data_IF_645146563419
#
_entry.id   IF_645146563419
#
_cell.length_a   1.000
_cell.length_b   1.000
_cell.length_c   1.000
_cell.angle_alpha   90.00
_cell.angle_beta   90.00
_cell.angle_gamma   90.00
#
_symmetry.space_group_name_H-M   'P 1'
#
loop_
_entity.id
_entity.type
_entity.pdbx_description
1 polymer ?
#
# COMPACT_ATOMS: atom_id res chain seq x y z
N UNK A 1 12.97 -7.13 -24.24
CA UNK A 1 12.54 -5.85 -24.37
C UNK A 1 12.56 -5.23 -22.37
N UNK A 2 13.36 -4.55 -22.17
CA UNK A 2 12.95 -4.09 -20.42
C UNK A 2 12.41 -4.17 -19.82
N UNK A 3 11.89 -5.42 -18.82
CA UNK A 3 10.48 -4.85 -18.12
C UNK A 3 10.24 -3.96 -16.93
N UNK A 4 11.11 -2.82 -16.91
CA UNK A 4 11.40 -1.35 -15.96
C UNK A 4 10.76 -0.83 -17.07
N UNK A 5 9.60 -0.21 -16.58
CA UNK A 5 8.67 1.35 -17.40
C UNK A 5 9.45 2.52 -16.92
N UNK A 6 9.28 3.53 -18.22
CA UNK A 6 9.59 4.70 -17.93
C UNK A 6 8.88 4.81 -16.94
N UNK A 7 9.28 6.52 -16.45
CA UNK A 7 8.70 7.33 -15.63
C UNK A 7 8.06 8.22 -16.28
N UNK A 8 6.42 8.19 -16.30
CA UNK A 8 5.52 9.38 -16.54
C UNK A 8 4.89 10.29 -15.56
N UNK A 9 4.92 11.10 -16.02
CA UNK A 9 3.66 12.22 -15.25
C UNK A 9 2.52 11.82 -15.17
N UNK A 10 1.87 11.45 -14.16
CA UNK A 10 0.57 10.86 -13.80
C UNK A 10 -0.45 11.76 -13.71
N UNK A 11 -0.44 13.28 -13.93
CA UNK A 11 -1.28 14.20 -14.06
C UNK A 11 -1.60 14.17 -15.95
N UNK A 12 -0.98 13.35 -16.40
CA UNK A 12 -1.04 13.50 -18.10
C UNK A 12 -1.00 12.56 -18.49
N UNK A 13 -1.04 11.15 -17.97
CA UNK A 13 -1.85 9.97 -17.92
C UNK A 13 -2.95 9.59 -17.53
N UNK A 14 -3.35 10.34 -16.43
CA UNK A 14 -4.79 9.66 -15.76
C UNK A 14 -5.79 10.51 -16.36
N UNK A 15 -7.16 9.66 -16.24
CA UNK A 15 -8.25 10.23 -16.46
C UNK A 15 -8.38 11.19 -15.61
N UNK A 16 -9.13 12.56 -15.89
CA UNK A 16 -9.56 13.67 -15.43
C UNK A 16 -8.24 14.01 -14.88
N UNK A 17 -7.17 14.08 -15.23
CA UNK A 17 -5.98 14.81 -15.12
C UNK A 17 -5.70 15.52 -13.72
N UNK A 18 -5.22 16.98 -13.50
CA UNK A 18 -5.31 17.10 -12.26
C UNK A 18 -6.04 16.34 -11.06
N UNK A 19 -7.56 16.77 -11.72
CA UNK A 19 -8.58 16.17 -10.34
C UNK A 19 -8.40 14.68 -10.08
N UNK A 20 -7.84 14.04 -11.42
CA UNK A 20 -7.47 12.07 -11.20
C UNK A 20 -6.56 12.08 -10.38
N UNK A 21 -5.53 13.07 -10.55
CA UNK A 21 -4.54 12.96 -9.64
C UNK A 21 -4.64 13.12 -8.26
N UNK A 22 -5.79 14.56 -7.66
CA UNK A 22 -5.85 14.88 -6.56
C UNK A 22 -6.64 13.79 -5.75
N UNK A 23 -7.60 13.30 -6.40
CA UNK A 23 -8.35 11.83 -6.06
C UNK A 23 -7.77 11.11 -5.72
N UNK A 24 -7.18 10.59 -6.25
CA UNK A 24 -5.71 9.02 -6.21
C UNK A 24 -5.28 9.86 -5.18
N UNK A 25 -4.70 10.63 -4.66
CA UNK A 25 -3.34 11.52 -3.41
C UNK A 25 -4.57 10.87 -2.49
N UNK A 26 -5.94 11.32 -2.57
CA UNK A 26 -6.66 11.67 -1.71
C UNK A 26 -7.08 10.19 -1.22
N UNK A 27 -7.47 9.36 -1.87
CA UNK A 27 -7.68 7.60 -1.60
C UNK A 27 -6.30 7.41 -0.69
N UNK A 28 -5.16 7.47 -1.43
CA UNK A 28 -3.76 7.07 -0.74
C UNK A 28 -3.54 7.26 0.53
N UNK A 29 -4.23 8.71 0.90
CA UNK A 29 -3.83 9.17 2.35
C UNK A 29 -4.90 8.88 2.95
N UNK A 30 -5.95 8.52 2.81
CA UNK A 30 -7.14 8.07 3.68
C UNK A 30 -7.17 6.41 4.00
N UNK A 31 -6.05 6.13 3.53
CA UNK A 31 -6.07 4.26 3.69
C UNK A 31 -5.33 4.37 5.34
N UNK A 32 -4.41 5.75 5.40
CA UNK A 32 -4.14 5.75 6.72
C UNK A 32 -5.07 5.10 8.36
N UNK A 33 -6.50 5.31 7.55
CA UNK A 33 -7.60 4.85 8.19
C UNK A 33 -7.56 3.54 8.15
N UNK A 34 -7.54 2.91 7.49
CA UNK A 34 -7.75 1.60 7.38
C UNK A 34 -7.22 0.43 8.56
N UNK A 35 -6.08 0.34 8.95
CA UNK A 35 -5.83 -0.17 10.28
C UNK A 35 -6.90 0.60 11.85
N UNK A 36 -6.86 1.68 11.74
CA UNK A 36 -7.90 2.54 12.49
C UNK A 36 -9.35 1.82 12.62
N UNK A 37 -9.42 1.72 11.30
CA UNK A 37 -11.38 1.00 10.93
C UNK A 37 -11.18 -0.75 11.47
N UNK A 38 -10.26 -1.08 10.94
CA UNK A 38 -9.90 -2.70 11.29
C UNK A 38 -9.90 -2.91 12.91
N UNK A 39 -9.17 -2.62 13.52
CA UNK A 39 -9.36 -2.87 15.12
C UNK A 39 -9.92 -2.05 15.86
N UNK A 40 -10.38 -1.02 15.90
CA UNK A 40 -11.16 -0.47 16.24
C UNK A 40 -12.94 -0.57 16.05
N UNK A 41 -12.81 -1.08 14.94
CA UNK A 41 -14.62 -1.15 14.33
C UNK A 41 -14.68 -2.71 13.40
N UNK A 42 -13.31 -2.77 13.12
CA UNK A 42 -13.32 -4.56 12.11
C UNK A 42 -14.40 -5.41 12.72
N UNK A 43 -14.58 -5.95 13.91
CA UNK A 43 -15.27 -6.98 14.72
C UNK A 43 -17.04 -6.71 14.19
N UNK A 44 -17.16 -5.32 15.25
CA UNK A 44 -18.32 -4.62 14.75
C UNK A 44 -19.16 -5.00 13.26
N UNK A 45 -18.17 -4.36 12.50
CA UNK A 45 -18.70 -4.52 11.02
C UNK A 45 -19.00 -5.93 10.53
N UNK A 46 -17.81 -6.94 10.98
CA UNK A 46 -17.75 -8.25 10.62
C UNK A 46 -19.37 -8.72 10.96
N UNK A 47 -19.60 -8.76 12.33
CA UNK A 47 -20.56 -9.35 12.71
C UNK A 47 -21.96 -8.92 12.21
N UNK A 48 -21.93 -7.39 11.70
CA UNK A 48 -23.46 -6.98 11.39
C UNK A 48 -23.64 -7.55 10.39
N UNK A 49 -22.72 -8.59 9.68
CA UNK A 49 -23.04 -9.40 8.17
C UNK A 49 -22.80 -10.85 8.52
N UNK A 50 -22.78 -10.89 9.74
CA UNK A 50 -22.57 -12.39 10.28
C UNK A 50 -21.44 -13.13 9.46
N UNK A 51 -20.15 -12.48 9.55
CA UNK A 51 -18.99 -12.57 9.28
C UNK A 51 -18.08 -13.02 10.03
N UNK A 52 -16.83 -13.80 10.14
CA UNK A 52 -15.74 -13.10 11.20
C UNK A 52 -15.00 -12.27 10.53
N UNK A 53 -14.12 -11.34 11.32
CA UNK A 53 -13.10 -10.67 10.43
C UNK A 53 -12.35 -11.28 9.60
N UNK A 54 -11.85 -11.61 9.45
CA UNK A 54 -10.93 -12.25 8.65
C UNK A 54 -11.81 -12.75 7.31
N UNK A 55 -12.89 -12.98 7.14
CA UNK A 55 -14.01 -13.45 6.18
C UNK A 55 -14.29 -12.35 5.55
N UNK A 56 -14.61 -11.23 6.54
CA UNK A 56 -14.69 -9.74 6.03
C UNK A 56 -13.59 -9.37 4.67
N UNK A 57 -12.34 -9.66 5.20
CA UNK A 57 -11.10 -8.96 4.86
C UNK A 57 -11.18 -9.88 3.43
N UNK A 58 -11.44 -11.02 3.35
CA UNK A 58 -11.23 -11.97 2.53
C UNK A 58 -12.40 -11.60 1.39
N UNK A 59 -13.73 -11.25 1.83
CA UNK A 59 -15.01 -10.57 0.68
C UNK A 59 -14.29 -9.69 0.35
N UNK A 60 -13.92 -8.65 1.22
CA UNK A 60 -13.24 -7.03 0.32
C UNK A 60 -12.13 -7.50 -0.94
N UNK A 61 -11.12 -8.69 -0.62
CA UNK A 61 -10.35 -8.74 -1.59
C UNK A 61 -10.96 -9.40 -2.62
N UNK A 62 -12.03 -10.60 -2.53
CA UNK A 62 -12.33 -10.97 -3.34
C UNK A 62 -13.20 -10.03 -4.32
N UNK A 63 -14.27 -9.13 -3.73
CA UNK A 63 -14.83 -8.08 -4.36
C UNK A 63 -13.97 -6.64 -5.25
N UNK A 64 -12.97 -6.81 -4.38
CA UNK A 64 -11.98 -6.06 -5.43
C UNK A 64 -11.46 -7.04 -6.67
N UNK A 65 -10.88 -8.36 -6.64
CA UNK A 65 -10.53 -9.27 -7.43
C UNK A 65 -11.32 -9.35 -9.07
N UNK A 66 -12.70 -9.51 -7.95
CA UNK A 66 -13.95 -8.98 -9.38
C UNK A 66 -14.60 -7.96 -10.19
N UNK A 67 -14.89 -7.24 -9.33
CA UNK A 67 -14.72 -6.14 -9.77
C UNK A 67 -13.53 -5.67 -10.89
N UNK A 68 -12.11 -5.73 -10.34
CA UNK A 68 -11.23 -5.77 -11.39
C UNK A 68 -11.22 -6.69 -12.85
N UNK A 69 -11.65 -7.50 -12.51
CA UNK A 69 -11.60 -8.59 -13.60
C UNK A 69 -12.56 -8.00 -14.69
N UNK A 70 -13.71 -7.32 -14.22
CA UNK A 70 -14.95 -7.33 -14.99
C UNK A 70 -14.60 -5.96 -15.45
N UNK A 71 -13.49 -4.58 -15.21
CA UNK A 71 -13.35 -3.80 -15.66
C UNK A 71 -12.39 -4.10 -16.53
N UNK A 72 -11.22 -4.94 -17.00
CA UNK A 72 -10.48 -5.21 -17.55
C UNK A 72 -11.20 -6.25 -18.53
N UNK A 73 -12.45 -6.80 -18.35
CA UNK A 73 -12.97 -7.42 -19.54
C UNK A 73 -13.52 -6.41 -20.45
N UNK A 74 -13.91 -5.20 -19.64
CA UNK A 74 -14.53 -4.46 -20.18
C UNK A 74 -13.65 -3.00 -20.78
N UNK A 75 -12.34 -3.28 -20.15
CA UNK A 75 -11.31 -2.72 -21.19
C UNK A 75 -11.09 -1.11 -20.58
N UNK A 76 -12.27 -0.39 -19.80
CA UNK A 76 -11.76 0.60 -18.96
C UNK A 76 -11.38 1.12 -18.09
N UNK A 77 -11.13 2.39 -17.78
CA UNK A 77 -10.11 3.18 -17.01
C UNK A 77 -11.28 4.15 -16.14
N UNK A 78 -11.87 4.28 -15.23
CA UNK A 78 -12.17 4.89 -14.29
C UNK A 78 -11.33 6.52 -14.08
N UNK A 79 -12.54 7.46 -13.40
CA UNK A 79 -11.50 8.43 -12.99
C UNK A 79 -10.47 8.57 -12.21
N UNK A 80 -9.04 9.15 -12.09
CA UNK A 80 -7.99 9.19 -11.26
C UNK A 80 -6.94 7.65 -11.98
N UNK A 81 -7.81 6.61 -12.41
CA UNK A 81 -6.75 5.59 -13.30
C UNK A 81 -5.37 6.57 -14.46
N UNK A 82 -4.71 5.59 -14.80
CA UNK A 82 -4.61 5.64 -15.76
C UNK A 82 -4.56 5.40 -17.20
N UNK A 83 -4.21 5.78 -18.04
CA UNK A 83 -4.46 5.16 -19.44
C UNK A 83 -4.38 3.26 -19.78
N UNK A 84 -3.06 3.46 -19.15
CA UNK A 84 -2.53 1.84 -19.19
C UNK A 84 -3.42 0.72 -18.69
N UNK A 85 -4.11 1.20 -17.64
CA UNK A 85 -4.70 0.67 -16.50
C UNK A 85 -5.81 -0.27 -17.08
N UNK A 86 -6.03 0.42 -18.30
CA UNK A 86 -7.16 0.06 -19.03
C UNK A 86 -7.04 -2.21 -19.35
N UNK A 87 -5.50 -2.26 -19.55
CA UNK A 87 -5.18 -3.34 -20.08
C UNK A 87 -4.56 -4.27 -18.91
N UNK A 88 -4.62 -3.90 -17.56
CA UNK A 88 -3.48 -4.39 -16.70
C UNK A 88 -4.04 -4.05 -15.26
N UNK A 89 -3.99 -4.96 -14.26
CA UNK A 89 -4.44 -4.89 -12.92
C UNK A 89 -4.29 -3.76 -12.37
N UNK A 90 -5.11 -2.82 -11.91
CA UNK A 90 -5.19 -1.29 -11.62
C UNK A 90 -4.32 -1.00 -10.36
N UNK A 91 -3.84 -0.42 -10.16
CA UNK A 91 -2.84 0.39 -8.91
C UNK A 91 -4.01 0.10 -7.53
N UNK A 92 -4.85 0.42 -7.58
CA UNK A 92 -6.20 -0.04 -5.95
C UNK A 92 -6.87 -1.33 -6.20
N UNK A 93 -6.56 -2.09 -7.12
CA UNK A 93 -7.08 -3.67 -6.83
C UNK A 93 -5.42 -4.22 -6.25
N UNK A 94 -4.83 -3.74 -6.77
CA UNK A 94 -3.37 -4.28 -6.28
C UNK A 94 -3.24 -3.57 -4.88
N UNK A 95 -3.33 -2.35 -4.65
CA UNK A 95 -3.12 -2.15 -2.85
C UNK A 95 -4.03 -2.54 -2.12
N UNK A 96 -5.75 -3.03 -2.65
CA UNK A 96 -6.53 -3.81 -1.39
C UNK A 96 -5.91 -4.98 -1.54
N UNK A 97 -5.15 -5.72 -2.72
CA UNK A 97 -5.04 -7.23 -2.32
C UNK A 97 -3.53 -7.00 -1.51
N UNK A 98 -2.80 -6.24 -1.30
CA UNK A 98 -2.04 -5.76 -0.44
C UNK A 98 -2.16 -6.13 0.78
N UNK A 99 -3.17 -4.94 1.09
CA UNK A 99 -3.72 -4.38 2.17
C UNK A 99 -4.47 -5.39 2.53
N UNK A 100 -5.12 -5.74 2.04
CA UNK A 100 -5.92 -7.25 2.92
C UNK A 100 -5.09 -8.36 3.18
N UNK A 101 -3.98 -8.55 2.47
CA UNK A 101 -3.15 -9.48 2.80
C UNK A 101 -2.74 -8.98 4.11
N UNK A 102 -2.06 -7.96 4.55
CA UNK A 102 -1.42 -7.80 5.76
C UNK A 102 -2.10 -7.98 6.69
N UNK A 103 -4.02 -7.87 6.68
CA UNK A 103 -4.78 -7.74 7.44
C UNK A 103 -5.14 -9.19 7.58
N UNK A 104 -4.75 -9.93 6.22
CA UNK A 104 -4.86 -11.32 7.39
C UNK A 104 -3.83 -12.60 7.44
N UNK A 105 -2.47 -11.78 7.24
CA UNK A 105 -1.18 -12.67 7.86
C UNK A 105 -0.41 -11.78 8.70
N UNK A 106 -0.40 -10.70 8.69
CA UNK A 106 -0.27 -10.34 9.94
C UNK A 106 -0.92 -9.07 11.04
N UNK A 107 -2.25 -9.53 11.20
CA UNK A 107 -3.09 -9.08 12.13
C UNK A 107 -3.07 -8.37 13.07
N UNK A 108 -1.92 -8.09 13.42
CA UNK A 108 -1.44 -7.07 14.65
C UNK A 108 -1.02 -5.70 14.79
N UNK A 109 -1.35 -4.81 15.59
CA UNK A 109 -1.29 -3.48 15.17
C UNK A 109 0.66 -3.05 14.86
N UNK A 110 1.58 -3.57 15.45
CA UNK A 110 2.64 -3.31 15.26
C UNK A 110 3.11 -3.82 14.18
N UNK A 111 2.49 -4.28 13.15
CA UNK A 111 2.99 -4.63 11.93
C UNK A 111 2.15 -3.95 10.85
N UNK A 112 0.72 -4.10 10.77
CA UNK A 112 -0.08 -3.84 10.38
C UNK A 112 -0.27 -1.91 10.08
N UNK A 113 -0.33 -1.37 11.11
CA UNK A 113 0.42 0.18 11.29
C UNK A 113 1.01 0.71 10.46
N UNK A 114 2.61 -0.10 10.73
CA UNK A 114 3.56 0.83 9.87
C UNK A 114 3.67 0.49 8.65
N UNK A 115 3.27 -1.17 8.43
CA UNK A 115 3.26 -0.91 6.87
C UNK A 115 2.09 -0.46 5.89
N UNK A 116 0.81 -0.49 6.56
CA UNK A 116 -0.08 0.24 5.81
C UNK A 116 0.08 2.02 5.53
N UNK A 117 0.50 2.65 7.02
CA UNK A 117 0.98 4.28 6.69
C UNK A 117 1.79 3.93 5.41
N UNK A 118 3.03 3.50 5.72
CA UNK A 118 4.16 3.52 4.67
C UNK A 118 3.80 3.47 3.36
N UNK A 119 2.69 2.72 2.96
CA UNK A 119 2.05 3.00 1.61
C UNK A 119 1.47 4.17 1.68
N UNK A 120 0.26 4.55 2.40
CA UNK A 120 -0.65 5.19 2.54
C UNK A 120 0.01 6.97 2.79
N UNK A 121 1.36 7.33 2.92
CA UNK A 121 2.00 8.26 3.39
C UNK A 121 3.54 8.79 2.46
N UNK A 122 3.94 7.21 1.93
CA UNK A 122 5.43 6.99 1.53
C UNK A 122 5.61 7.37 -0.20
N UNK A 123 4.52 6.09 -0.66
CA UNK A 123 4.10 6.39 -2.18
C UNK A 123 3.91 7.79 -2.49
N UNK A 124 2.54 8.52 -1.99
CA UNK A 124 2.47 9.47 -2.57
C UNK A 124 3.21 10.80 -2.22
N UNK A 125 4.29 10.64 -1.07
CA UNK A 125 5.16 11.66 -1.18
C UNK A 125 6.13 11.65 -1.74
N UNK A 126 7.02 10.21 -2.09
CA UNK A 126 8.02 9.84 -3.28
C UNK A 126 7.28 10.50 -4.51
N UNK A 127 6.31 10.52 -4.75
CA UNK A 127 5.73 10.48 -6.28
C UNK A 127 5.48 11.99 -6.70
N UNK A 128 5.41 12.72 -5.43
CA UNK A 128 5.64 14.37 -5.22
C UNK A 128 6.59 14.96 -5.16
N UNK A 129 7.48 14.03 -4.58
CA UNK A 129 8.92 14.60 -4.67
C UNK A 129 9.24 14.72 -6.51
N UNK A 130 9.36 13.76 -6.43
CA UNK A 130 9.40 13.32 -8.46
C UNK A 130 8.97 14.30 -9.08
N UNK A 131 7.62 14.75 -9.41
CA UNK A 131 7.03 15.51 -10.08
C UNK A 131 7.47 17.35 -9.48
N UNK A 132 8.20 17.60 -8.37
CA UNK A 132 9.19 18.42 -8.36
C UNK A 132 10.58 18.59 -8.56
N UNK A 133 10.65 17.27 -9.37
CA UNK A 133 12.06 17.54 -9.66
C UNK A 133 13.46 17.18 -8.73
N UNK A 134 12.44 16.79 -7.55
CA UNK A 134 13.97 16.33 -6.69
C UNK A 134 14.73 15.08 -7.16
N UNK A 135 15.83 15.04 -7.24
CA UNK A 135 16.76 13.92 -7.44
C UNK A 135 16.39 12.72 -7.09
N UNK A 136 17.02 11.20 -7.61
CA UNK A 136 16.55 10.05 -6.84
C UNK A 136 16.75 10.03 -5.71
N UNK A 137 18.18 10.23 -5.76
CA UNK A 137 18.86 10.36 -4.13
C UNK A 137 18.08 11.19 -2.85
N UNK A 138 17.69 12.21 -3.13
CA UNK A 138 16.67 13.00 -2.43
C UNK A 138 15.87 12.59 -1.88
N UNK A 139 14.97 11.70 -3.26
CA UNK A 139 13.77 11.45 -2.66
C UNK A 139 13.89 10.16 -1.96
N UNK A 140 15.06 9.12 -2.44
CA UNK A 140 15.68 8.32 -1.35
C UNK A 140 15.90 8.39 0.07
N UNK A 141 16.32 9.64 0.23
CA UNK A 141 17.04 10.13 1.80
C UNK A 141 15.37 10.86 2.42
N UNK A 142 14.66 11.30 2.07
CA UNK A 142 13.38 11.93 2.77
C UNK A 142 12.52 10.87 2.54
N UNK A 143 12.54 10.00 1.72
CA UNK A 143 11.09 8.60 1.71
C UNK A 143 11.53 8.08 2.82
N UNK A 144 12.98 7.77 3.03
CA UNK A 144 13.60 6.90 4.03
C UNK A 144 12.99 7.58 5.61
N UNK A 145 13.09 8.96 5.81
CA UNK A 145 13.37 9.58 7.10
C UNK A 145 11.58 9.46 7.29
N UNK A 146 10.79 10.06 6.24
CA UNK A 146 9.43 9.76 6.57
C UNK A 146 8.91 8.18 6.92
N UNK A 147 8.96 7.37 6.67
CA UNK A 147 8.66 5.78 6.69
C UNK A 147 9.65 5.35 7.80
N UNK A 148 10.82 6.13 8.11
CA UNK A 148 11.24 5.68 9.53
C UNK A 148 10.72 6.43 10.70
N UNK A 149 10.44 7.45 10.26
CA UNK A 149 9.33 8.13 11.30
C UNK A 149 8.14 7.51 11.96
N UNK A 150 7.63 6.90 10.45
CA UNK A 150 6.67 6.07 11.19
C UNK A 150 6.62 4.69 11.67
N UNK A 151 7.53 4.29 11.59
CA UNK A 151 8.01 2.81 12.26
C UNK A 151 8.23 2.81 13.68
N UNK A 152 8.88 3.82 13.84
CA UNK A 152 9.66 4.54 15.22
C UNK A 152 8.46 5.00 15.90
N UNK A 153 7.57 5.45 15.29
CA UNK A 153 5.83 5.74 16.10
C UNK A 153 5.42 4.88 16.40
N UNK A 154 5.27 3.68 15.64
CA UNK A 154 4.78 2.44 15.75
C UNK A 154 5.34 1.54 16.73
N UNK A 155 6.75 1.31 16.75
CA UNK A 155 7.20 1.46 18.07
C UNK A 155 6.95 1.59 19.27
N UNK A 156 6.86 2.83 19.23
CA UNK A 156 6.19 3.85 20.50
C UNK A 156 5.14 3.47 21.07
N UNK A 157 4.49 3.63 20.06
CA UNK A 157 2.65 3.25 19.97
C UNK A 157 2.14 1.90 19.92
N UNK A 158 2.39 1.12 19.57
CA UNK A 158 1.89 -0.45 19.33
C UNK A 158 3.20 -1.37 19.52
N UNK A 159 4.21 -1.25 20.36
CA UNK A 159 5.49 -1.94 20.59
C UNK A 159 5.91 -2.23 19.60
N UNK A 160 6.11 -2.05 18.15
CA UNK A 160 6.93 -2.41 17.48
C UNK A 160 8.18 -2.53 17.78
N UNK A 161 8.82 -4.08 17.62
CA UNK A 161 10.20 -3.83 18.02
C UNK A 161 11.12 -3.23 17.29
N UNK A 162 11.98 -2.67 18.02
CA UNK A 162 12.50 -1.08 17.64
C UNK A 162 13.80 -1.67 16.63
N UNK A 163 14.49 -3.38 16.72
CA UNK A 163 15.12 -3.74 15.35
C UNK A 163 14.23 -3.95 14.00
N UNK A 164 12.97 -4.45 14.46
CA UNK A 164 11.97 -4.56 13.58
C UNK A 164 11.58 -3.41 12.58
N UNK A 165 11.72 -2.22 12.98
CA UNK A 165 11.56 -0.56 12.53
C UNK A 165 12.75 -0.22 12.20
N UNK A 166 13.93 -0.76 12.10
CA UNK A 166 15.01 -0.40 11.81
C UNK A 166 15.09 -0.89 10.41
N UNK A 167 14.87 -1.96 10.19
CA UNK A 167 15.24 -2.91 9.27
C UNK A 167 14.51 -2.73 8.21
N UNK A 168 13.44 -2.68 8.71
CA UNK A 168 11.73 -2.61 7.77
C UNK A 168 11.70 -1.19 6.87
N UNK A 169 11.85 -0.21 8.05
CA UNK A 169 11.95 1.11 7.13
C UNK A 169 12.36 1.28 6.04
N UNK A 170 13.88 1.08 5.74
CA UNK A 170 15.01 0.87 4.44
C UNK A 170 14.48 0.01 3.29
N UNK A 171 13.78 -1.29 3.73
CA UNK A 171 12.94 -2.44 2.74
C UNK A 171 11.80 -1.67 2.51
N UNK A 172 10.60 -0.63 3.43
CA UNK A 172 9.67 -0.07 3.01
C UNK A 172 9.80 0.67 1.70
N UNK A 173 10.75 1.76 1.86
CA UNK A 173 11.18 2.43 1.18
C UNK A 173 11.47 1.55 -0.40
N UNK A 174 12.98 1.01 -0.10
CA UNK A 174 13.24 -0.07 -1.55
C UNK A 174 12.47 -0.83 -2.17
N UNK A 175 10.82 -1.10 -1.67
CA UNK A 175 10.27 -1.44 -2.21
C UNK A 175 9.23 -0.89 -2.99
N UNK A 176 9.78 0.41 -3.26
CA UNK A 176 9.12 1.26 -4.49
C UNK A 176 9.97 0.93 -5.65
N UNK A 177 11.05 0.39 -5.84
CA UNK A 177 12.00 0.44 -6.46
C UNK A 177 12.02 -0.27 -7.79
N UNK A 178 10.93 -1.41 -7.95
CA UNK A 178 10.71 -2.49 -8.85
C UNK A 178 9.35 -2.00 -9.62
N UNK A 179 9.95 -1.35 -10.54
CA UNK A 179 8.97 -1.05 -11.72
C UNK A 179 8.70 -1.98 -12.99
N UNK A 180 7.50 -2.29 -12.22
CA UNK A 180 7.16 -4.48 -12.75
C UNK A 180 6.10 -3.84 -13.46
N UNK A 181 6.13 -4.04 -14.93
CA UNK A 181 4.95 -3.72 -15.91
C UNK A 181 3.61 -4.21 -15.63
N UNK A 182 3.52 -5.36 -14.51
CA UNK A 182 2.15 -6.22 -13.98
C UNK A 182 1.94 -6.11 -12.70
N UNK A 183 2.97 -5.48 -11.92
CA UNK A 183 2.49 -5.52 -10.40
C UNK A 183 3.45 -3.69 -10.34
N UNK A 184 1.85 -3.13 -9.64
CA UNK A 184 2.29 -1.64 -9.10
C UNK A 184 2.74 -1.71 -7.93
N UNK A 185 3.31 -0.32 -7.83
CA UNK A 185 4.07 -0.05 -6.69
C UNK A 185 3.67 -0.42 -5.60
N UNK A 186 2.05 0.28 -5.21
CA UNK A 186 1.10 0.04 -4.54
C UNK A 186 1.31 -2.03 -3.97
N UNK A 187 1.43 -2.78 -4.20
CA UNK A 187 1.63 -3.92 -4.10
C UNK A 187 3.33 -4.33 -3.43
N UNK A 188 4.38 -3.58 -4.56
CA UNK A 188 5.73 -3.39 -4.06
C UNK A 188 6.11 -3.18 -2.22
N UNK A 189 5.26 -1.93 -2.12
CA UNK A 189 5.63 -1.55 -0.70
C UNK A 189 4.64 -1.80 0.18
N UNK A 190 4.16 -3.13 -0.02
CA UNK A 190 3.23 -3.58 1.27
C UNK A 190 3.20 -5.37 1.09
N UNK A 191 3.73 -5.88 -0.29
CA UNK A 191 3.77 -7.55 -0.19
C UNK A 191 5.36 -7.65 0.16
N UNK A 192 6.52 -6.83 0.26
CA UNK A 192 7.38 -6.77 0.31
C UNK A 192 8.16 -6.58 1.13
N UNK A 193 7.29 -5.51 2.47
CA UNK A 193 7.41 -5.55 3.73
C UNK A 193 6.45 -6.37 4.37
N UNK A 194 5.31 -7.17 4.21
CA UNK A 194 4.83 -7.99 4.81
C UNK A 194 5.55 -9.24 4.89
N UNK A 195 6.09 -9.53 3.30
CA UNK A 195 6.94 -10.88 3.49
C UNK A 195 8.53 -10.71 4.39
N UNK A 196 8.66 -9.77 4.86
CA UNK A 196 10.26 -9.65 5.30
C UNK A 196 9.45 -9.69 6.78
N UNK A 197 8.19 -9.41 7.16
CA UNK A 197 7.63 -9.51 8.46
C UNK A 197 7.33 -10.62 8.90
N UNK A 198 6.92 -11.53 8.35
CA UNK A 198 6.71 -13.00 8.22
C UNK A 198 7.73 -13.65 8.41
N UNK A 199 9.25 -13.47 7.74
CA UNK A 199 10.50 -14.28 7.83
C UNK A 199 11.08 -13.73 9.60
N UNK A 200 10.84 -12.27 9.93
CA UNK A 200 11.38 -11.64 10.93
C UNK A 200 10.44 -12.34 12.37
N UNK A 201 9.07 -12.51 12.37
CA UNK A 201 8.27 -12.81 13.34
C UNK A 201 8.93 -14.31 13.99
N UNK A 202 9.22 -15.39 13.58
CA UNK A 202 9.98 -16.53 14.68
C UNK A 202 11.00 -15.62 15.59
N UNK A 203 11.77 -15.08 14.49
CA UNK A 203 12.33 -14.20 16.22
C UNK A 203 11.62 -12.71 17.03
N UNK A 204 10.87 -11.98 16.33
CA UNK A 204 10.22 -11.08 16.99
C UNK A 204 9.24 -11.79 18.29
N UNK A 205 8.71 -12.65 17.87
CA UNK A 205 7.92 -13.33 18.77
C UNK A 205 6.24 -11.97 19.13
N UNK A 206 6.33 -11.52 18.23
CA UNK A 206 4.67 -10.44 18.32
C UNK A 206 3.42 -10.92 18.30
N UNK A 207 3.07 -11.90 17.52
CA UNK A 207 1.66 -12.29 16.87
C UNK A 207 1.69 -14.14 17.81
N UNK A 208 2.91 -14.38 18.65
CA UNK A 208 2.75 -15.47 19.18
C UNK A 208 2.03 -15.03 20.83
#
# INVERSE_FOLDING_TARGET
>A
MSEQVEMTNPVETSVGGMKGHILRRTIHLSMVLIPYAYFAHGETVAETVGLTLEQAVACVILIALVAEAIRLKLGITIFGQRDYEAKQISALAWGAVGVGLVLLLAPHEAYAWPIIVSLSLGDPFMGELRRKDFTDRQVMIYATTLIMAIWLACWWQFDTPLWVAIIAAPISMISEWPRLRFIDDNATMVLIPLALILIMEPFAQVMV
#
